data_IF_402367553939
#
_entry.id   IF_402367553939
#
_cell.length_a   1.000
_cell.length_b   1.000
_cell.length_c   1.000
_cell.angle_alpha   90.00
_cell.angle_beta   90.00
_cell.angle_gamma   90.00
#
_symmetry.space_group_name_H-M   'P 1'
#
loop_
_entity.id
_entity.type
_entity.pdbx_description
1 polymer ?
#
# COMPACT_ATOMS: atom_id res chain seq x y z
N UNK A 1 -23.72 29.15 13.92
CA UNK A 1 -22.97 28.58 14.62
C UNK A 1 -21.34 28.43 14.73
N UNK A 2 -20.10 29.04 14.78
CA UNK A 2 -19.43 29.03 14.58
C UNK A 2 -18.51 27.71 14.74
N UNK A 3 -18.02 27.19 13.67
CA UNK A 3 -17.31 25.34 13.46
C UNK A 3 -16.42 25.32 14.71
N UNK A 4 -16.50 24.13 15.79
CA UNK A 4 -15.85 23.51 17.03
C UNK A 4 -14.40 22.80 15.73
N UNK A 5 -13.45 23.21 15.33
CA UNK A 5 -12.50 22.14 14.81
C UNK A 5 -11.54 22.13 16.27
N UNK A 6 -10.86 20.90 15.80
CA UNK A 6 -10.18 20.39 16.60
C UNK A 6 -8.71 20.60 16.72
N UNK A 7 -7.89 21.02 17.41
CA UNK A 7 -7.16 21.72 17.40
C UNK A 7 -6.08 20.60 17.29
N UNK A 8 -4.49 20.25 16.75
CA UNK A 8 -3.54 19.56 16.58
C UNK A 8 -3.08 18.99 18.26
N UNK A 9 -3.02 19.71 18.89
CA UNK A 9 -3.12 19.09 20.20
C UNK A 9 -3.87 18.22 20.71
N UNK A 10 -5.55 18.74 20.24
CA UNK A 10 -6.25 17.95 20.69
C UNK A 10 -6.42 16.79 19.97
N UNK A 11 -6.00 16.67 18.71
CA UNK A 11 -6.11 15.73 18.03
C UNK A 11 -5.15 14.58 18.25
N UNK A 12 -3.70 15.27 18.77
CA UNK A 12 -2.47 14.76 19.38
C UNK A 12 -3.08 14.06 20.82
N UNK A 13 -2.94 14.60 21.75
CA UNK A 13 -4.10 13.92 23.18
C UNK A 13 -5.11 12.82 23.29
N UNK A 14 -5.53 13.11 21.26
CA UNK A 14 -6.92 12.23 21.33
C UNK A 14 -6.15 10.50 20.76
N UNK A 15 -5.49 10.95 20.15
CA UNK A 15 -4.38 9.88 19.57
C UNK A 15 -3.64 8.70 20.40
N UNK A 16 -3.15 9.80 21.57
CA UNK A 16 -2.37 9.00 22.20
C UNK A 16 -3.18 8.57 23.21
N UNK A 17 -4.46 8.81 23.73
CA UNK A 17 -5.55 8.60 25.11
C UNK A 17 -5.65 7.29 24.23
N UNK A 18 -6.19 6.93 22.62
CA UNK A 18 -6.74 5.47 22.14
C UNK A 18 -5.55 4.26 22.05
N UNK A 19 -4.22 5.03 21.90
CA UNK A 19 -2.70 4.01 22.46
C UNK A 19 -2.79 3.69 23.50
N UNK A 20 -3.04 4.19 24.67
CA UNK A 20 -3.10 4.10 26.17
C UNK A 20 -3.87 3.10 26.48
N UNK A 21 -5.05 3.46 26.39
CA UNK A 21 -5.90 2.69 25.92
C UNK A 21 -5.92 1.14 25.69
N UNK A 22 -5.59 1.15 24.53
CA UNK A 22 -5.37 -0.25 23.21
C UNK A 22 -3.94 -1.23 24.52
N UNK A 23 -3.01 -0.40 24.71
CA UNK A 23 -2.10 -0.94 25.67
C UNK A 23 -2.78 -1.63 26.95
N UNK A 24 -3.58 -1.26 27.73
CA UNK A 24 -4.53 -1.27 28.22
C UNK A 24 -4.86 -2.52 28.47
N UNK A 25 -5.61 -2.37 26.98
CA UNK A 25 -6.59 -3.49 27.08
C UNK A 25 -5.90 -5.04 26.61
N UNK A 26 -4.64 -4.80 25.75
CA UNK A 26 -4.05 -5.77 24.41
C UNK A 26 -2.64 -6.37 25.78
N UNK A 27 -2.16 -5.25 26.92
CA UNK A 27 -0.43 -6.04 27.78
C UNK A 27 -1.00 -5.77 28.99
N UNK A 28 -2.58 -5.48 29.72
CA UNK A 28 -2.64 -5.16 30.98
C UNK A 28 -1.88 -4.20 31.55
N UNK A 29 -1.31 -3.58 30.74
CA UNK A 29 -0.26 -2.46 31.40
C UNK A 29 -0.35 -1.20 30.44
N UNK A 30 -0.76 -0.09 31.34
CA UNK A 30 -0.80 1.43 30.55
C UNK A 30 0.41 1.62 30.86
N UNK A 31 1.56 1.17 30.84
CA UNK A 31 2.86 1.51 31.20
C UNK A 31 3.52 1.79 30.10
N UNK A 32 3.56 2.37 29.01
CA UNK A 32 4.05 2.91 27.41
C UNK A 32 5.58 3.09 27.57
N UNK A 33 5.98 2.01 28.21
CA UNK A 33 8.06 1.63 27.82
C UNK A 33 8.27 1.47 26.43
N UNK A 34 7.17 0.84 25.90
CA UNK A 34 7.81 -0.11 24.15
C UNK A 34 6.01 0.73 23.55
N UNK A 35 6.05 0.93 22.54
CA UNK A 35 5.25 1.58 21.53
C UNK A 35 5.34 0.95 20.48
N UNK A 36 3.79 0.14 19.99
CA UNK A 36 3.88 -0.53 18.47
C UNK A 36 3.68 0.71 17.52
N UNK A 37 4.05 1.60 17.77
CA UNK A 37 4.12 2.57 16.35
C UNK A 37 5.04 2.28 15.58
N UNK A 38 6.01 1.29 15.64
CA UNK A 38 7.09 1.09 15.08
C UNK A 38 6.33 0.05 13.73
N UNK A 39 5.40 -1.01 14.22
CA UNK A 39 5.39 -1.72 14.00
C UNK A 39 4.13 -1.28 13.01
N UNK A 40 3.22 -0.89 13.57
CA UNK A 40 2.29 -0.39 12.89
C UNK A 40 2.64 0.47 11.57
N UNK A 41 3.62 1.68 11.53
CA UNK A 41 4.45 2.02 10.57
C UNK A 41 4.74 1.73 9.84
N UNK A 42 5.74 0.40 10.07
CA UNK A 42 5.88 -0.82 9.17
C UNK A 42 4.64 -1.48 8.17
N UNK A 43 3.67 -1.73 8.65
CA UNK A 43 2.54 -2.44 8.28
C UNK A 43 2.21 -1.27 7.31
N UNK A 44 2.36 0.27 7.52
CA UNK A 44 1.47 1.00 6.67
C UNK A 44 2.80 1.27 5.50
N UNK A 45 3.69 1.17 5.76
CA UNK A 45 4.90 1.40 4.54
C UNK A 45 4.73 0.06 3.68
N UNK A 46 4.65 -1.24 4.18
CA UNK A 46 4.70 -2.55 3.43
C UNK A 46 3.27 -1.99 2.16
N UNK A 47 2.21 -1.30 2.95
CA UNK A 47 0.98 -1.15 1.87
C UNK A 47 1.19 -0.30 0.71
N UNK A 48 2.38 0.89 1.26
CA UNK A 48 2.48 2.08 0.20
C UNK A 48 3.52 1.17 -0.74
N UNK A 49 4.74 0.26 -0.46
CA UNK A 49 4.93 -0.13 -1.71
C UNK A 49 4.51 -0.97 -2.32
N UNK A 50 3.79 -1.96 -1.97
CA UNK A 50 2.44 -2.72 -2.69
C UNK A 50 1.45 -1.89 -3.72
N UNK A 51 1.30 -0.87 -3.07
CA UNK A 51 0.70 0.27 -4.38
C UNK A 51 1.32 1.06 -5.08
N UNK A 52 2.53 1.39 -5.05
CA UNK A 52 3.41 1.95 -5.54
C UNK A 52 4.26 0.77 -6.59
N UNK A 53 3.96 -0.79 -6.36
CA UNK A 53 4.51 -1.92 -7.00
C UNK A 53 3.61 -2.30 -8.00
N UNK A 54 1.99 -1.95 -7.45
CA UNK A 54 1.14 -2.23 -8.49
C UNK A 54 1.04 -0.74 -9.89
N UNK A 55 1.01 0.23 -8.84
CA UNK A 55 0.88 1.13 -9.98
C UNK A 55 1.90 1.37 -10.93
N UNK A 56 3.40 0.97 -10.68
CA UNK A 56 4.33 0.55 -11.05
C UNK A 56 4.19 -0.64 -12.58
N UNK A 57 4.03 -1.54 -12.33
CA UNK A 57 3.20 -2.42 -13.08
C UNK A 57 2.24 -1.90 -14.10
N UNK A 58 1.18 -1.20 -13.67
CA UNK A 58 -0.17 -0.69 -14.27
C UNK A 58 0.30 0.26 -15.17
N UNK A 59 1.57 1.26 -15.01
CA UNK A 59 2.11 1.97 -15.84
C UNK A 59 3.03 1.40 -16.76
N UNK A 60 3.78 0.70 -16.68
CA UNK A 60 4.43 -0.63 -17.67
C UNK A 60 3.18 -0.85 -18.54
N UNK A 61 2.22 -1.40 -18.47
CA UNK A 61 1.15 -2.20 -18.97
C UNK A 61 0.83 -0.99 -20.44
N UNK A 62 0.37 0.35 -19.61
CA UNK A 62 -0.16 1.85 -20.39
C UNK A 62 0.70 1.91 -21.67
N UNK A 63 2.46 1.91 -21.18
CA UNK A 63 3.18 2.41 -21.95
C UNK A 63 3.71 1.40 -22.59
N UNK A 64 4.17 -0.18 -22.29
CA UNK A 64 4.36 -1.02 -23.37
C UNK A 64 3.28 -2.09 -22.84
N UNK A 65 2.57 -1.80 -23.60
CA UNK A 65 1.30 -3.36 -23.39
C UNK A 65 2.22 -3.88 -24.41
N UNK A 66 2.72 -5.19 -23.87
CA UNK A 66 3.57 -5.70 -24.26
C UNK A 66 3.33 -6.63 -25.17
N UNK A 67 3.24 -6.27 -26.66
CA UNK A 67 3.00 -5.95 -27.96
C UNK A 67 2.06 -7.71 -27.97
N UNK A 68 1.47 -7.70 -28.52
CA UNK A 68 0.16 -8.69 -28.62
C UNK A 68 1.75 -10.19 -29.26
N UNK A 69 2.03 -10.76 -28.77
CA UNK A 69 2.91 -11.98 -29.38
C UNK A 69 1.76 -12.82 -29.63
N UNK A 70 1.59 -12.56 -31.01
CA UNK A 70 0.28 -13.31 -31.97
C UNK A 70 0.18 -12.80 -33.16
N UNK A 71 0.08 -11.19 -32.97
CA UNK A 71 0.07 -10.43 -34.80
C UNK A 71 0.69 -10.83 -35.65
N UNK A 72 1.94 -11.42 -35.73
CA UNK A 72 2.66 -11.78 -36.71
C UNK A 72 1.09 -13.30 -37.44
N UNK A 73 0.97 -13.12 -38.87
CA UNK A 73 0.81 -14.18 -39.21
C UNK A 73 2.05 -15.17 -39.57
N UNK A 74 2.12 -16.20 -38.52
CA UNK A 74 2.90 -16.99 -39.17
C UNK A 74 2.25 -17.68 -40.37
N UNK A 75 2.85 -17.01 -41.77
CA UNK A 75 2.67 -17.53 -42.94
C UNK A 75 3.68 -18.40 -43.05
N UNK A 76 3.81 -19.81 -42.20
CA UNK A 76 4.21 -20.73 -42.60
C UNK A 76 3.92 -21.56 -44.44
N UNK A 77 5.19 -21.25 -45.13
CA UNK A 77 5.07 -21.91 -46.40
C UNK A 77 4.78 -23.67 -46.48
N UNK A 78 3.67 -24.02 -47.08
CA UNK A 78 3.42 -25.09 -46.77
C UNK A 78 4.13 -25.92 -47.42
N UNK A 79 4.60 -25.81 -48.83
CA UNK A 79 5.48 -26.05 -49.68
C UNK A 79 7.12 -26.57 -48.76
N UNK A 80 7.32 -25.41 -48.42
CA UNK A 80 9.04 -25.49 -47.92
C UNK A 80 8.95 -25.75 -46.14
N UNK A 81 7.91 -25.60 -45.51
CA UNK A 81 7.58 -25.62 -44.02
C UNK A 81 9.44 -24.50 -43.57
N UNK A 82 9.43 -23.44 -43.69
CA UNK A 82 10.33 -22.41 -43.34
C UNK A 82 9.06 -21.42 -42.76
N UNK A 83 9.79 -20.93 -41.53
CA UNK A 83 9.54 -19.59 -40.82
C UNK A 83 9.86 -18.48 -41.06
#
# INVERSE_FOLDING_TARGET
MPLNLSNRDQNSGHLFYNRRLRAAITRFSVRMKHDDRKQQAAVVLSIVFVVIGCGWMALLHFMKPAGLVGQSPIVGNRDTGAL
#
